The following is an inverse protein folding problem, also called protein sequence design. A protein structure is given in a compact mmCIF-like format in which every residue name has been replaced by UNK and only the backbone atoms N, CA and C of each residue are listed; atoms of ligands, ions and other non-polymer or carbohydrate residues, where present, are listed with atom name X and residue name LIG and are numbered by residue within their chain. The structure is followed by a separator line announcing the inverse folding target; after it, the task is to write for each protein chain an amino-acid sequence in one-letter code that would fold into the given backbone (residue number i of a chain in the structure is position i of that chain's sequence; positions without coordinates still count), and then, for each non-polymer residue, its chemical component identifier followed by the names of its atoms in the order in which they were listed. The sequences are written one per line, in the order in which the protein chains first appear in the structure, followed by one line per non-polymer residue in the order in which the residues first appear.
data_IF_811143256035
#
_entry.id   IF_811143256035
#
_cell.length_a   1.000
_cell.length_b   1.000
_cell.length_c   1.000
_cell.angle_alpha   90.00
_cell.angle_beta   90.00
_cell.angle_gamma   90.00
#
_symmetry.space_group_name_H-M   'P 1'
#
loop_
_entity.id
_entity.type
_entity.pdbx_description
1 polymer ?
#
# COMPACT_ATOMS: atom_id res chain seq x y z
N UNK A 1 -12.28 -10.70 5.68
CA UNK A 1 -11.24 -11.86 6.62
C UNK A 1 -10.29 -12.41 6.37
N UNK A 2 -9.38 -12.42 5.03
CA UNK A 2 -8.05 -12.56 4.87
C UNK A 2 -7.36 -11.22 5.06
N UNK A 3 -8.15 -10.18 4.66
CA UNK A 3 -7.21 -8.56 4.67
C UNK A 3 -7.21 -7.96 6.42
N UNK A 4 -8.04 -8.84 7.20
CA UNK A 4 -8.18 -8.61 8.85
C UNK A 4 -6.67 -9.47 9.03
N UNK A 5 -6.74 -10.78 9.13
CA UNK A 5 -5.22 -11.25 9.50
C UNK A 5 -4.04 -11.06 8.91
N UNK A 6 -4.18 -10.40 7.37
CA UNK A 6 -2.80 -9.37 7.27
C UNK A 6 -2.28 -8.70 7.74
N UNK A 7 -3.34 -8.22 7.87
CA UNK A 7 -3.43 -6.70 8.81
C UNK A 7 -2.51 -6.74 10.26
N UNK A 8 -3.23 -7.93 11.01
CA UNK A 8 -2.86 -8.11 12.01
C UNK A 8 -1.15 -8.78 12.15
N UNK A 9 -0.95 -9.75 11.14
CA UNK A 9 0.52 -10.31 10.77
C UNK A 9 1.42 -8.75 10.74
N UNK A 10 1.21 -7.68 9.77
CA UNK A 10 1.64 -6.82 10.00
C UNK A 10 2.19 -5.97 10.70
N UNK A 11 0.93 -5.88 11.95
CA UNK A 11 0.88 -4.56 13.44
C UNK A 11 1.57 -5.85 14.38
N UNK A 12 2.39 -7.03 14.29
CA UNK A 12 2.83 -8.19 14.70
C UNK A 12 4.35 -7.86 14.32
N UNK A 13 4.74 -7.44 13.00
CA UNK A 13 5.96 -7.15 12.89
C UNK A 13 6.42 -5.71 12.53
N UNK A 14 5.35 -4.85 13.04
CA UNK A 14 5.56 -3.46 13.00
C UNK A 14 5.87 -3.51 14.77
N UNK A 15 5.29 -3.58 15.35
CA UNK A 15 5.57 -3.76 16.87
C UNK A 15 6.85 -4.29 17.31
N UNK A 16 7.65 -4.99 16.62
CA UNK A 16 8.33 -5.85 17.04
C UNK A 16 9.45 -4.46 16.60
N UNK A 17 9.49 -4.15 15.59
CA UNK A 17 10.37 -2.69 14.90
C UNK A 17 9.97 -1.88 15.24
N UNK A 18 9.32 -1.33 16.09
CA UNK A 18 8.89 -0.33 16.94
C UNK A 18 8.83 0.94 15.91
N UNK A 19 7.49 0.13 14.88
CA UNK A 19 6.91 1.48 13.70
C UNK A 19 5.47 1.50 14.56
N UNK A 20 5.23 2.63 14.41
CA UNK A 20 3.87 3.90 14.84
C UNK A 20 3.06 3.25 13.58
N UNK A 21 3.48 3.24 12.26
CA UNK A 21 2.60 3.02 11.22
C UNK A 21 3.65 2.66 9.66
N UNK A 22 2.79 1.80 8.92
CA UNK A 22 3.33 1.59 7.52
C UNK A 22 2.85 2.21 6.56
N UNK A 23 3.71 2.99 5.86
CA UNK A 23 3.29 3.56 4.27
C UNK A 23 3.39 2.64 3.32
N UNK A 24 1.99 1.84 2.98
CA UNK A 24 2.55 0.79 1.39
C UNK A 24 1.85 1.95 0.48
N UNK A 25 2.47 1.55 -1.05
CA UNK A 25 2.49 2.57 -1.99
C UNK A 25 2.65 1.45 -3.66
N UNK A 26 3.32 0.36 -3.09
CA UNK A 26 3.67 -0.45 -4.38
C UNK A 26 2.13 -0.65 -4.94
N UNK A 27 2.08 -1.19 -6.34
CA UNK A 27 1.06 -1.38 -6.82
C UNK A 27 0.42 -3.01 -5.86
N UNK A 28 1.62 -4.08 -6.16
CA UNK A 28 1.57 -5.23 -5.55
C UNK A 28 1.13 -5.25 -4.18
N UNK A 29 1.87 -4.29 -3.30
CA UNK A 29 1.67 -3.98 -2.14
C UNK A 29 0.08 -3.10 -1.45
N UNK A 30 -0.34 -2.33 -2.42
CA UNK A 30 -1.73 -2.06 -1.95
C UNK A 30 -2.59 -2.49 -2.31
N UNK A 31 -2.63 -3.91 -3.50
CA UNK A 31 -3.38 -4.64 -3.94
C UNK A 31 -3.31 -5.58 -2.60
N UNK A 32 -2.17 -6.09 -2.03
CA UNK A 32 -2.37 -7.19 -0.68
C UNK A 32 -2.82 -6.80 0.35
N UNK A 33 -2.69 -5.46 0.85
CA UNK A 33 -3.18 -4.93 2.10
C UNK A 33 -4.08 -3.91 2.17
N UNK A 34 -4.73 -3.22 1.15
CA UNK A 34 -5.92 -2.31 0.49
C UNK A 34 -6.89 -3.18 -0.34
N UNK A 35 -6.94 -4.00 -0.71
CA UNK A 35 -7.58 -4.90 -2.04
C UNK A 35 -8.11 -4.25 -3.06
N UNK A 36 -6.81 -3.19 -3.35
CA UNK A 36 -7.47 -2.46 -4.43
C UNK A 36 -6.30 -1.96 -5.32
N UNK A 37 -6.20 -2.96 -6.74
CA UNK A 37 -5.38 -2.05 -8.00
C UNK A 37 -5.59 -1.03 -8.87
N UNK A 38 -4.68 -0.43 -8.44
CA UNK A 38 -4.72 1.34 -9.36
C UNK A 38 -3.84 0.75 -10.92
N UNK A 39 -4.32 0.33 -11.98
CA UNK A 39 -3.60 0.24 -13.39
C UNK A 39 -3.02 0.95 -13.46
N UNK A 40 -3.14 2.63 -13.46
CA UNK A 40 -2.34 3.68 -13.82
C UNK A 40 -1.02 3.79 -12.99
N UNK A 41 -1.59 3.86 -11.69
CA UNK A 41 -0.17 3.71 -11.11
C UNK A 41 1.01 2.53 -11.32
N UNK A 42 0.76 1.99 -11.75
CA UNK A 42 1.46 0.92 -12.67
C UNK A 42 2.36 1.12 -13.69
N UNK A 43 1.74 1.75 -13.98
CA UNK A 43 1.74 2.64 -15.97
C UNK A 43 2.82 3.86 -15.53
N UNK A 44 2.61 4.94 -14.42
CA UNK A 44 2.78 6.02 -14.44
C UNK A 44 3.40 6.27 -12.83
N UNK A 45 4.14 6.06 -12.60
CA UNK A 45 4.85 6.17 -10.96
C UNK A 45 4.60 7.18 -10.48
N UNK A 46 4.18 8.40 -10.99
CA UNK A 46 4.20 9.66 -10.49
C UNK A 46 2.96 9.34 -9.75
N UNK A 47 1.81 8.64 -10.44
CA UNK A 47 0.27 8.97 -9.63
C UNK A 47 0.32 7.75 -8.58
N UNK A 48 0.49 8.15 -7.47
CA UNK A 48 0.79 7.47 -6.19
C UNK A 48 -0.58 7.11 -5.70
N UNK A 49 -0.89 5.26 -5.52
CA UNK A 49 -1.56 5.38 -4.28
C UNK A 49 -1.14 4.52 -3.18
N UNK A 50 -1.30 5.05 -1.69
CA UNK A 50 -1.23 4.85 -0.64
C UNK A 50 -2.13 4.55 0.45
N UNK A 51 -2.15 2.90 0.87
CA UNK A 51 -2.54 3.01 2.29
C UNK A 51 -1.48 3.20 3.79
N UNK A 52 -2.29 4.41 4.27
CA UNK A 52 -1.40 4.26 5.46
C UNK A 52 -2.32 3.13 6.63
N UNK A 53 -1.52 2.20 7.03
CA UNK A 53 -1.51 1.48 8.07
C UNK A 53 -0.92 1.34 9.13
N UNK A 54 -1.55 1.91 10.32
CA UNK A 54 -0.95 2.80 11.91
C UNK A 54 -1.16 1.30 12.26
N UNK A 55 -0.64 1.43 13.51
CA UNK A 55 -0.45 0.43 14.26
C UNK A 55 -1.47 -0.06 15.43
N UNK A 56 -2.17 1.31 16.02
CA UNK A 56 -3.66 1.30 16.70
C UNK A 56 -4.69 2.05 16.19
N UNK A 57 -4.21 2.54 15.56
CA UNK A 57 -5.78 3.59 14.48
C UNK A 57 -6.41 2.59 13.32
N UNK A 58 -7.30 3.23 13.25
CA UNK A 58 -7.90 2.77 11.73
C UNK A 58 -6.92 3.29 10.43
N UNK A 59 -6.85 2.50 9.32
CA UNK A 59 -6.00 2.60 8.63
C UNK A 59 -6.55 4.01 7.41
N UNK A 60 -6.29 4.44 7.00
CA UNK A 60 -6.55 5.61 5.71
C UNK A 60 -5.88 4.89 4.05
N UNK A 61 -6.72 5.31 3.19
CA UNK A 61 -6.21 5.12 2.11
C UNK A 61 -6.41 6.49 0.71
N UNK A 62 -5.50 6.45 0.52
CA UNK A 62 -4.83 8.10 -0.54
C UNK A 62 -4.76 8.03 -1.89
N UNK A 63 -5.62 8.26 -2.84
CA UNK A 63 -5.38 8.24 -4.47
C UNK A 63 -5.94 9.33 -4.92
N UNK A 64 -5.47 8.95 -6.45
CA UNK A 64 -6.06 10.63 -7.26
C UNK A 64 -7.00 10.63 -7.61
N UNK A 65 -7.96 11.29 -7.68
CA UNK A 65 -9.26 12.03 -7.35
C UNK A 65 -9.58 11.05 -8.99
N UNK A 66 -9.43 11.01 -10.08
CA UNK A 66 -9.71 10.11 -11.19
C UNK A 66 -9.80 8.72 -10.95
N UNK A 67 -9.22 7.85 -9.78
CA UNK A 67 -9.75 6.57 -9.67
C UNK A 67 -10.38 6.64 -8.53
N UNK A 68 -11.12 7.34 -7.91
CA UNK A 68 -12.13 7.49 -7.29
C UNK A 68 -13.22 6.22 -7.06
N UNK A 69 -13.71 6.15 -8.22
CA UNK A 69 -14.92 4.96 -8.13
C UNK A 69 -14.18 4.10 -7.97
N UNK A 70 -12.89 3.79 -8.64
CA UNK A 70 -12.41 2.52 -8.22
C UNK A 70 -11.89 2.03 -6.91
N UNK A 71 -11.16 2.93 -6.44
CA UNK A 71 -10.93 3.03 -5.08
C UNK A 71 -12.18 2.82 -3.90
N UNK A 72 -13.45 3.56 -4.11
CA UNK A 72 -14.33 3.34 -3.46
C UNK A 72 -15.34 2.36 -3.60
N UNK A 73 -15.38 1.75 -4.40
CA UNK A 73 -15.44 0.03 -4.89
C UNK A 73 -15.05 -1.07 -4.16
N UNK A 74 -13.33 -0.72 -4.61
CA UNK A 74 -12.87 -1.94 -4.07
C UNK A 74 -12.36 -2.16 -2.58
N UNK A 75 -11.51 -0.84 -2.12
CA UNK A 75 -10.84 -1.22 -0.55
C UNK A 75 -11.92 -0.95 0.39
N UNK A 76 -11.29 -1.96 1.10
CA UNK A 76 -12.21 -2.19 2.32
C UNK A 76 -11.63 -1.36 3.41
N UNK A 77 -11.00 -0.22 3.36
CA UNK A 77 -10.39 1.08 4.13
C UNK A 77 -11.26 2.16 4.26
N UNK A 78 -12.24 2.90 5.46
CA UNK A 78 -12.82 3.36 5.16
C UNK A 78 -12.64 4.78 5.10
N UNK A 79 -11.18 5.43 5.28
CA UNK A 79 -11.23 6.60 5.42
C UNK A 79 -10.54 6.68 4.07
N UNK A 80 -11.01 7.74 3.55
CA UNK A 80 -10.58 7.41 1.72
C UNK A 80 -10.62 9.40 1.19
N UNK A 81 -9.25 9.37 1.00
CA UNK A 81 -8.26 10.45 0.79
C UNK A 81 -8.20 11.20 -0.97
N UNK A 82 -8.31 11.52 -1.63
CA UNK A 82 -8.34 12.20 -3.12
C UNK A 82 -7.43 13.04 -3.27
N UNK A 83 -6.09 13.00 -4.08
CA UNK A 83 -5.79 14.18 -4.55
C UNK A 83 -5.55 14.43 -5.95
N UNK A 84 -5.97 15.99 -7.02
CA UNK A 84 -5.66 16.13 -7.69
C UNK A 84 -4.72 16.34 -8.52
N UNK A 85 -4.40 15.44 -9.33
CA UNK A 85 -3.55 15.00 -10.09
C UNK A 85 -2.76 16.52 -10.82
N UNK A 86 -1.91 16.82 -10.62
CA UNK A 86 -1.17 18.18 -11.14
C UNK A 86 -0.96 19.20 -10.49
N UNK A 87 -2.19 19.18 -9.44
CA UNK A 87 -2.52 20.63 -8.70
C UNK A 87 -1.97 20.36 -7.16
N UNK A 88 -2.52 18.94 -6.28
CA UNK A 88 -1.83 18.85 -5.42
C UNK A 88 -0.30 17.32 -5.01
N UNK A 89 0.10 17.80 -4.39
CA UNK A 89 1.29 16.53 -4.25
C UNK A 89 0.39 15.08 -3.50
N UNK A 90 0.67 14.29 -4.04
CA UNK A 90 0.12 13.07 -3.00
C UNK A 90 0.84 12.84 -1.72
N UNK A 91 2.38 13.14 -1.54
CA UNK A 91 2.76 13.31 -0.14
C UNK A 91 2.29 14.29 0.66
N UNK A 92 1.86 15.55 0.36
CA UNK A 92 1.20 16.52 0.58
C UNK A 92 0.14 16.17 1.73
N UNK A 93 -1.06 15.24 1.04
CA UNK A 93 -1.75 14.81 1.82
C UNK A 93 -1.80 13.49 2.32
N UNK A 94 -0.53 12.77 2.62
CA UNK A 94 -0.01 12.08 3.08
C UNK A 94 0.47 12.47 4.53
N UNK A 95 0.81 13.21 4.24
CA UNK A 95 1.75 14.40 5.66
C UNK A 95 0.31 14.99 6.64
N UNK A 96 -0.50 15.13 5.72
CA UNK A 96 -2.02 15.89 6.65
C UNK A 96 -2.26 14.77 7.21
N UNK A 97 -2.59 13.30 6.65
CA UNK A 97 -3.27 12.03 7.13
C UNK A 97 -2.34 12.42 8.39
N UNK A 98 -1.12 11.90 8.27
CA UNK A 98 0.03 11.79 9.73
C UNK A 98 -0.40 12.75 10.70
N UNK A 99 -0.42 13.92 10.14
CA UNK A 99 -0.81 14.99 11.43
C UNK A 99 -2.12 14.59 12.09
N UNK A 100 -2.95 14.30 11.30
CA UNK A 100 -4.56 14.42 11.77
C UNK A 100 -4.12 13.27 12.93
N UNK A 101 -3.67 11.99 12.55
CA UNK A 101 -3.82 10.97 13.33
C UNK A 101 -2.46 10.75 14.51
N UNK A 102 -2.11 11.98 14.67
CA UNK A 102 -0.80 12.33 15.33
C UNK A 102 0.56 11.34 15.60
N UNK A 103 0.81 10.87 14.26
CA UNK A 103 1.56 10.24 13.53
C UNK A 103 2.43 10.84 12.73
N UNK A 104 2.73 12.36 13.09
CA UNK A 104 3.90 12.96 12.25
C UNK A 104 5.45 13.57 13.11
N UNK A 105 5.25 12.36 14.56
CA UNK A 105 6.46 11.86 15.04
C UNK A 105 6.85 10.75 15.34
N UNK A 106 8.30 9.72 15.83
CA UNK A 106 8.06 8.85 16.24
C UNK A 106 8.54 7.91 14.43
N UNK A 107 8.49 6.76 14.51
CA UNK A 107 9.25 6.00 13.37
C UNK A 107 7.95 5.56 12.24
N UNK A 108 8.10 5.93 11.27
CA UNK A 108 7.60 5.56 10.12
C UNK A 108 8.04 4.64 8.93
N UNK A 109 7.23 3.40 8.74
CA UNK A 109 7.74 2.55 7.78
C UNK A 109 7.22 2.70 6.42
N UNK A 110 8.23 3.04 5.54
CA UNK A 110 7.30 3.36 3.83
C UNK A 110 8.70 2.62 3.29
N UNK A 111 7.97 2.73 1.72
CA UNK A 111 8.81 1.57 0.78
C UNK A 111 9.44 2.94 0.20
N UNK A 112 10.57 3.07 0.37
CA UNK A 112 11.57 3.66 -0.41
C UNK A 112 12.40 3.73 -1.46
N UNK A 113 12.03 2.46 -1.81
CA UNK A 113 12.66 1.51 -3.22
C UNK A 113 11.94 1.53 -3.64
N UNK A 114 10.46 2.37 -3.84
CA UNK A 114 9.06 2.26 -4.55
C UNK A 114 8.91 3.87 -5.01
N UNK A 115 9.01 4.65 -3.33
CA UNK A 115 8.91 6.00 -3.57
C UNK A 115 9.90 7.13 -4.27
N UNK A 116 9.68 7.85 -5.59
CA UNK A 116 10.50 8.85 -6.18
C UNK A 116 10.97 9.94 -5.36
N UNK A 117 12.29 9.94 -5.70
CA UNK A 117 13.26 11.37 -4.60
C UNK A 117 12.66 12.20 -4.31
N UNK A 118 12.11 12.98 -5.29
CA UNK A 118 11.73 14.32 -4.87
C UNK A 118 10.25 14.03 -4.58
N UNK A 119 9.32 13.02 -4.11
CA UNK A 119 8.15 12.99 -2.87
C UNK A 119 8.75 12.68 -1.79
N UNK A 120 9.95 12.00 -1.75
CA UNK A 120 10.89 11.74 -0.45
C UNK A 120 11.28 13.23 0.33
N UNK A 121 11.82 13.69 -0.73
CA UNK A 121 12.51 15.40 -0.20
C UNK A 121 11.37 16.32 0.16
N UNK A 122 10.45 15.69 -0.58
CA UNK A 122 8.95 16.94 -0.10
C UNK A 122 8.46 16.30 1.10
N UNK A 123 8.08 14.79 1.54
CA UNK A 123 7.71 14.38 2.57
C UNK A 123 8.66 14.94 3.88
N UNK A 124 10.27 14.93 3.76
CA UNK A 124 11.08 14.69 5.38
C UNK A 124 10.82 16.40 5.11
N UNK A 125 10.90 17.32 4.28
CA UNK A 125 10.28 18.29 4.71
C UNK A 125 8.99 19.25 5.22
N UNK A 126 7.90 18.24 5.39
CA UNK A 126 6.55 18.00 5.58
C UNK A 126 6.60 17.45 6.95
N UNK A 127 7.72 17.08 7.45
CA UNK A 127 7.67 15.96 8.59
C UNK A 127 9.04 15.97 9.35
N UNK A 128 9.39 16.94 9.88
CA UNK A 128 10.98 16.89 9.87
C UNK A 128 11.16 15.90 11.37
N UNK A 129 9.74 15.55 12.27
CA UNK A 129 10.29 15.66 12.98
C UNK A 129 10.29 13.91 13.00
N UNK A 130 9.70 13.45 11.75
CA UNK A 130 9.55 11.76 11.63
C UNK A 130 11.07 11.12 11.18
N UNK A 131 10.85 9.53 11.82
CA UNK A 131 12.24 8.99 11.02
C UNK A 131 11.67 7.92 10.28
N UNK A 132 11.69 8.24 9.17
CA UNK A 132 11.13 7.26 7.82
C UNK A 132 11.99 6.47 7.42
N UNK A 133 11.67 4.97 7.81
CA UNK A 133 12.44 3.97 7.66
C UNK A 133 12.32 3.10 6.90
N UNK A 134 13.13 2.60 5.58
CA UNK A 134 12.43 1.45 4.73
C UNK A 134 11.95 -0.10 5.33
N UNK A 135 11.08 -0.04 5.12
CA UNK A 135 9.56 -1.57 5.55
C UNK A 135 9.20 -2.59 4.92
N UNK A 136 9.82 -2.29 3.35
CA UNK A 136 9.51 -3.48 2.23
C UNK A 136 9.58 -4.68 2.71
N UNK A 137 10.89 -5.31 3.12
CA UNK A 137 11.26 -6.09 3.49
C UNK A 137 10.03 -6.56 4.78
N UNK A 138 9.08 -6.15 5.22
CA UNK A 138 7.92 -6.60 6.20
C UNK A 138 6.96 -6.76 5.25
N UNK A 139 6.58 -6.38 4.29
CA UNK A 139 5.71 -6.71 3.43
C UNK A 139 5.81 -8.06 2.56
N UNK A 140 7.14 -8.07 2.08
CA UNK A 140 7.79 -9.39 1.38
C UNK A 140 7.81 -10.59 2.25
N UNK A 141 8.13 -10.38 3.67
CA UNK A 141 8.11 -11.48 4.88
C UNK A 141 6.53 -11.87 4.96
N UNK A 142 5.49 -10.88 5.10
CA UNK A 142 4.02 -11.43 5.01
C UNK A 142 3.22 -12.17 3.81
N UNK A 143 3.94 -11.58 2.41
CA UNK A 143 3.68 -12.19 1.03
C UNK A 143 4.17 -13.42 0.51
N UNK A 144 5.68 -13.75 1.53
CA UNK A 144 6.09 -15.40 1.44
C UNK A 144 5.22 -16.45 1.80
N UNK A 145 4.85 -16.45 2.75
CA UNK A 145 3.83 -17.48 3.49
C UNK A 145 2.50 -17.19 2.79
N UNK A 146 2.10 -18.01 1.95
CA UNK A 146 0.67 -17.37 1.33
C UNK A 146 -0.19 -18.08 2.14
N UNK A 147 -1.66 -17.49 1.97
CA UNK A 147 -2.60 -18.36 2.76
C UNK A 147 -3.63 -19.41 1.70
N UNK A 148 -4.26 -20.16 2.71
CA UNK A 148 -4.74 -21.89 1.05
C UNK A 148 -5.28 -21.13 0.55
N UNK A 149 -6.11 -19.90 0.47
CA UNK A 149 -7.04 -18.80 -0.16
C UNK A 149 -6.06 -18.71 -2.02
N UNK A 150 -4.98 -18.28 -1.41
CA UNK A 150 -3.86 -17.75 -2.31
C UNK A 150 -3.33 -19.26 -3.13
N UNK A 151 -2.88 -20.07 -2.21
CA UNK A 151 -2.64 -21.43 -2.81
C UNK A 151 -3.69 -21.78 -4.15
N UNK A 152 -5.09 -21.57 -3.68
CA UNK A 152 -6.01 -22.18 -4.46
C UNK A 152 -6.24 -21.11 -5.69
N UNK A 153 -5.65 -19.50 -5.57
CA UNK A 153 -5.47 -18.81 -6.42
C UNK A 153 -4.74 -18.81 -7.62
N UNK A 154 -3.41 -19.36 -7.11
CA UNK A 154 -2.39 -19.61 -8.06
C UNK A 154 -2.57 -21.12 -8.45
N UNK A 155 -2.94 -21.90 -7.79
CA UNK A 155 -3.16 -23.26 -8.35
C UNK A 155 -4.29 -23.12 -9.85
N UNK A 156 -5.31 -22.85 -9.41
CA UNK A 156 -6.36 -22.12 -10.54
C UNK A 156 -5.89 -21.53 -11.40
N UNK A 157 -4.81 -20.11 -11.23
CA UNK A 157 -4.68 -19.51 -12.83
C UNK A 157 -3.69 -20.11 -13.41
N UNK A 158 -2.86 -21.17 -12.65
CA UNK A 158 -1.45 -22.15 -13.45
C UNK A 158 -2.01 -23.41 -13.85
N UNK A 159 -3.10 -23.71 -13.80
CA UNK A 159 -4.09 -24.82 -14.46
C UNK A 159 -4.54 -23.97 -16.22
N UNK A 160 -5.27 -22.78 -15.53
CA UNK A 160 -5.39 -21.93 -16.65
C UNK A 160 -4.59 -22.27 -17.84
N UNK A 161 -2.96 -21.39 -17.04
CA UNK A 161 -2.18 -20.76 -18.08
C UNK A 161 -1.90 -22.54 -18.85
N UNK A 162 -1.71 -23.34 -17.86
CA UNK A 162 -1.25 -24.75 -18.77
C UNK A 162 -2.46 -25.47 -19.59
N UNK A 163 -3.52 -25.18 -19.75
CA UNK A 163 -4.49 -25.30 -20.12
C UNK A 163 -4.62 -24.80 -21.95
N UNK A 164 -4.25 -23.43 -21.68
CA UNK A 164 -4.16 -22.51 -22.34
C UNK A 164 -3.10 -22.63 -23.54
N UNK A 165 -1.86 -22.93 -23.31
CA UNK A 165 -0.57 -23.30 -24.02
C UNK A 165 -1.06 -24.53 -24.58
N UNK A 166 -1.28 -25.95 -23.63
CA UNK A 166 -2.09 -27.36 -24.61
C UNK A 166 -2.80 -26.57 -25.94
N UNK A 167 -3.66 -25.65 -25.62
CA UNK A 167 -4.80 -25.47 -27.20
C UNK A 167 -3.62 -24.58 -28.05
N UNK A 168 -2.84 -24.09 -27.32
CA UNK A 168 -1.95 -23.14 -28.63
C UNK A 168 -0.96 -23.81 -29.15
N UNK A 169 -0.80 -24.74 -28.58
CA UNK A 169 0.58 -25.73 -29.51
C UNK A 169 -0.07 -27.03 -30.28
N UNK A 170 -1.31 -27.11 -30.48
CA UNK A 170 -2.12 -28.03 -31.16
C UNK A 170 -2.23 -27.13 -32.31
#
# INVERSE_FOLDING_TARGET
MATSERYERLKKLMARENLDVTVVISPENTLYFAETYIMTQASIRDRLAIAVLPLEQEPAFIGCSIEQATIESETWIADKRFYTEFVESPVAVLANVLKEKGLDHGKVGIELDYLMAHYYKELISLLPDVEFVPCTYLFNRIRMIKEPVEIEMLSTAAKKTREALEKALL
#
